data_IF_842956277128
#
_entry.id   IF_842956277128
#
_cell.length_a   1.000
_cell.length_b   1.000
_cell.length_c   1.000
_cell.angle_alpha   90.00
_cell.angle_beta   90.00
_cell.angle_gamma   90.00
#
_symmetry.space_group_name_H-M   'P 1'
#
loop_
_entity.id
_entity.type
_entity.pdbx_description
1 polymer ?
#
# COMPACT_ATOMS: atom_id res chain seq x y z
N UNK A 1 -11.80 -5.07 -16.96
CA UNK A 1 -12.86 -6.00 -16.11
C UNK A 1 -14.27 -5.78 -17.76
N UNK A 2 -14.88 -7.24 -17.33
CA UNK A 2 -16.30 -6.70 -18.00
C UNK A 2 -17.56 -6.43 -17.46
N UNK A 3 -17.88 -5.26 -17.73
CA UNK A 3 -18.31 -4.49 -16.38
C UNK A 3 -20.07 -4.94 -17.26
N UNK A 4 -21.12 -5.53 -16.04
CA UNK A 4 -22.56 -6.03 -16.34
C UNK A 4 -22.97 -4.98 -16.89
N UNK A 5 -24.18 -5.15 -17.87
CA UNK A 5 -25.77 -4.09 -17.68
C UNK A 5 -26.48 -4.33 -16.58
N UNK A 6 -27.16 -3.04 -15.91
CA UNK A 6 -28.36 -2.83 -15.09
C UNK A 6 -29.07 -3.23 -15.23
N UNK A 7 -30.03 -4.19 -15.02
CA UNK A 7 -31.45 -4.01 -15.03
C UNK A 7 -32.44 -2.46 -13.87
N UNK A 8 -32.85 -1.82 -14.82
CA UNK A 8 -33.33 -0.67 -14.05
C UNK A 8 -35.29 -0.99 -14.22
N UNK A 9 -35.49 -1.82 -14.83
CA UNK A 9 -36.80 -1.84 -15.13
C UNK A 9 -37.93 -1.80 -13.71
N UNK A 10 -37.30 -1.93 -13.26
CA UNK A 10 -38.60 -1.15 -11.16
C UNK A 10 -37.88 0.22 -11.06
N UNK A 11 -37.50 0.97 -11.60
CA UNK A 11 -37.21 2.47 -11.85
C UNK A 11 -38.68 3.12 -12.96
N UNK A 12 -39.60 3.41 -12.73
CA UNK A 12 -40.64 3.77 -13.71
C UNK A 12 -40.86 5.32 -14.26
N UNK A 13 -39.65 6.11 -13.41
CA UNK A 13 -40.20 7.97 -13.54
C UNK A 13 -38.53 8.65 -13.26
N UNK A 14 -38.35 9.66 -13.97
CA UNK A 14 -37.06 10.54 -14.03
C UNK A 14 -37.00 10.54 -12.08
N UNK A 15 -37.77 10.73 -11.34
CA UNK A 15 -37.65 10.82 -9.90
C UNK A 15 -36.74 9.68 -9.19
N UNK A 16 -37.53 8.41 -9.67
CA UNK A 16 -37.37 7.42 -8.93
C UNK A 16 -35.72 7.14 -9.36
N UNK A 17 -35.56 7.38 -10.19
CA UNK A 17 -33.81 7.36 -10.91
C UNK A 17 -32.99 8.56 -9.99
N UNK A 18 -33.59 9.62 -10.14
CA UNK A 18 -32.27 10.58 -9.40
C UNK A 18 -32.67 10.33 -7.59
N UNK A 19 -33.65 9.14 -6.92
CA UNK A 19 -33.65 8.68 -5.47
C UNK A 19 -32.29 7.98 -5.34
N UNK A 20 -32.14 6.82 -6.81
CA UNK A 20 -31.31 6.20 -7.01
C UNK A 20 -30.13 6.36 -6.63
N UNK A 21 -29.68 7.38 -8.02
CA UNK A 21 -28.63 7.79 -8.32
C UNK A 21 -27.77 8.86 -7.43
N UNK A 22 -28.57 9.63 -5.83
CA UNK A 22 -27.89 10.12 -5.02
C UNK A 22 -27.21 9.38 -3.54
N UNK A 23 -27.56 8.13 -3.74
CA UNK A 23 -26.74 7.27 -2.89
C UNK A 23 -25.15 6.75 -3.98
N UNK A 24 -25.97 6.41 -5.16
CA UNK A 24 -24.74 5.95 -5.87
C UNK A 24 -23.39 7.02 -6.16
N UNK A 25 -24.11 8.43 -6.71
CA UNK A 25 -22.70 9.41 -6.24
C UNK A 25 -21.79 9.95 -5.23
N UNK A 26 -22.61 9.30 -4.07
CA UNK A 26 -21.50 9.45 -2.85
C UNK A 26 -21.01 8.36 -2.85
N UNK A 27 -21.41 7.00 -3.10
CA UNK A 27 -20.18 6.13 -3.22
C UNK A 27 -19.25 6.51 -3.92
N UNK A 28 -19.84 6.44 -5.26
CA UNK A 28 -18.30 7.16 -6.13
C UNK A 28 -17.57 8.47 -5.62
N UNK A 29 -18.03 9.13 -4.61
CA UNK A 29 -17.55 10.30 -4.64
C UNK A 29 -16.35 9.62 -3.24
N UNK A 30 -16.86 8.81 -2.37
CA UNK A 30 -16.32 8.00 -1.35
C UNK A 30 -14.91 6.95 -1.65
N UNK A 31 -15.51 6.12 -3.00
CA UNK A 31 -14.66 5.70 -3.60
C UNK A 31 -13.57 5.93 -4.26
N UNK A 32 -13.62 7.36 -4.66
CA UNK A 32 -12.82 8.27 -5.30
C UNK A 32 -11.51 8.80 -4.30
N UNK A 33 -12.23 9.10 -3.25
CA UNK A 33 -11.27 10.03 -2.20
C UNK A 33 -10.45 8.66 -1.41
N UNK A 34 -11.29 7.23 -1.20
CA UNK A 34 -10.79 6.20 -0.80
C UNK A 34 -9.51 5.44 -1.56
N UNK A 35 -9.50 6.48 -2.76
CA UNK A 35 -8.53 5.67 -4.25
C UNK A 35 -7.51 6.20 -3.72
N UNK A 36 -7.75 7.25 -4.11
CA UNK A 36 -6.83 8.31 -3.98
C UNK A 36 -5.99 8.65 -2.46
N UNK A 37 -6.33 8.22 -1.64
CA UNK A 37 -5.88 7.89 -0.08
C UNK A 37 -4.79 6.60 -0.12
N UNK A 38 -5.48 5.41 -0.68
CA UNK A 38 -4.88 4.22 -0.75
C UNK A 38 -3.22 4.64 -1.95
N UNK A 39 -3.38 5.31 -3.03
CA UNK A 39 -2.63 5.18 -3.90
C UNK A 39 -1.03 6.14 -2.74
N UNK A 40 -1.43 7.48 -2.22
CA UNK A 40 -0.19 8.05 -1.47
C UNK A 40 0.38 7.24 -0.28
N UNK A 41 -0.89 5.97 0.42
CA UNK A 41 -0.27 5.35 1.56
C UNK A 41 1.06 4.31 0.68
N UNK A 42 0.48 3.58 -0.56
CA UNK A 42 1.54 2.75 -1.50
C UNK A 42 2.49 3.65 -1.67
N UNK A 43 2.50 4.97 -1.98
CA UNK A 43 4.15 5.63 -2.73
C UNK A 43 4.62 6.05 -1.33
N UNK A 44 3.90 5.71 0.07
CA UNK A 44 4.68 6.44 1.22
C UNK A 44 5.46 4.64 2.30
N UNK A 45 4.64 3.70 1.57
CA UNK A 45 5.15 2.57 2.04
C UNK A 45 6.51 2.21 1.15
N UNK A 46 6.17 2.75 -0.10
CA UNK A 46 7.34 2.66 -1.11
C UNK A 46 8.58 3.56 -0.68
N UNK A 47 8.62 4.26 -0.95
CA UNK A 47 9.45 5.62 -0.37
C UNK A 47 10.41 4.59 0.94
N UNK A 48 9.21 3.94 2.10
CA UNK A 48 10.11 3.94 3.40
C UNK A 48 10.71 2.33 3.01
N UNK A 49 10.11 1.71 2.27
CA UNK A 49 10.29 0.24 2.31
C UNK A 49 12.28 0.65 0.96
N UNK A 50 12.55 1.85 0.39
CA UNK A 50 13.65 1.92 -0.16
C UNK A 50 14.62 2.68 0.78
N UNK A 51 14.18 3.33 1.37
CA UNK A 51 14.88 3.69 3.09
C UNK A 51 15.47 2.64 3.82
N UNK A 52 14.58 2.07 4.33
CA UNK A 52 14.87 0.43 4.83
C UNK A 52 16.13 -0.34 4.22
N UNK A 53 15.72 -0.50 3.03
CA UNK A 53 16.80 -1.48 2.28
C UNK A 53 18.82 -0.44 2.07
N UNK A 54 18.27 0.40 1.86
CA UNK A 54 19.33 1.30 2.10
C UNK A 54 20.40 2.15 3.11
N UNK A 55 19.21 1.58 4.09
CA UNK A 55 19.60 1.85 5.46
C UNK A 55 20.58 0.08 5.91
N UNK A 56 19.84 -0.91 5.38
CA UNK A 56 20.01 -2.35 5.40
C UNK A 56 21.87 -2.20 5.03
N UNK A 57 21.76 -1.69 3.47
CA UNK A 57 23.15 -1.83 2.74
C UNK A 57 24.29 -1.15 3.76
N UNK A 58 23.86 -0.22 4.22
CA UNK A 58 24.29 1.14 5.22
C UNK A 58 25.07 0.02 6.10
N UNK A 59 24.36 -0.74 6.58
CA UNK A 59 24.84 -1.53 8.04
C UNK A 59 25.43 -2.63 7.72
N UNK A 60 25.09 -3.41 6.74
CA UNK A 60 26.31 -4.51 5.79
C UNK A 60 27.65 -3.94 5.55
N UNK A 61 27.72 -3.00 5.21
CA UNK A 61 28.88 -2.24 4.99
C UNK A 61 29.90 -2.04 6.62
N UNK A 62 28.57 -1.61 7.17
CA UNK A 62 29.43 -1.44 8.75
C UNK A 62 30.12 -2.68 9.41
N UNK A 63 29.11 -3.85 9.34
CA UNK A 63 29.55 -4.79 10.05
C UNK A 63 30.41 -5.92 9.49
N UNK A 64 30.55 -5.95 7.81
CA UNK A 64 31.61 -6.29 7.22
C UNK A 64 33.30 -5.02 7.99
N UNK A 65 33.20 -3.84 7.92
CA UNK A 65 34.04 -3.35 8.56
C UNK A 65 34.95 -3.67 9.71
N UNK A 66 33.85 -3.78 10.55
CA UNK A 66 33.76 -4.36 12.15
C UNK A 66 34.20 -5.69 12.25
N UNK A 67 33.76 -6.68 11.19
CA UNK A 67 34.58 -8.03 11.27
C UNK A 67 36.02 -8.16 10.72
N UNK A 68 36.18 -6.98 9.67
CA UNK A 68 37.83 -7.83 9.28
C UNK A 68 38.34 -6.89 10.21
N UNK A 69 38.22 -5.95 11.18
CA UNK A 69 39.03 -5.17 12.56
C UNK A 69 38.69 -6.62 13.63
N UNK A 70 37.53 -7.26 13.55
CA UNK A 70 37.67 -8.41 14.99
C UNK A 70 39.01 -9.22 14.59
N UNK A 71 38.92 -9.65 12.77
CA UNK A 71 39.86 -10.51 12.31
C UNK A 71 41.43 -10.60 12.60
N UNK A 72 41.50 -8.67 12.70
CA UNK A 72 43.31 -8.67 12.44
C UNK A 72 43.24 -8.43 14.10
N UNK A 73 42.39 -8.84 14.99
CA UNK A 73 42.34 -8.62 16.44
C UNK A 73 42.89 -9.73 16.76
N UNK A 74 43.90 -9.70 17.91
CA UNK A 74 44.38 -11.23 18.60
C UNK A 74 42.99 -11.77 19.40
N UNK A 75 43.15 -12.90 19.39
CA UNK A 75 42.37 -13.82 20.06
C UNK A 75 42.49 -13.14 22.15
N UNK A 76 41.62 -12.15 22.68
CA UNK A 76 41.83 -11.89 23.67
C UNK A 76 40.87 -11.03 23.97
N UNK A 77 40.84 -10.89 25.55
CA UNK A 77 40.07 -9.45 26.00
C UNK A 77 41.29 -8.11 26.06
N UNK A 78 40.58 -7.55 25.00
CA UNK A 78 41.37 -6.30 24.67
C UNK A 78 40.08 -5.67 24.75
N UNK A 79 40.14 -4.20 25.24
CA UNK A 79 38.83 -3.28 25.28
C UNK A 79 38.77 -2.62 24.10
N UNK A 80 39.55 -2.77 22.87
CA UNK A 80 39.02 -2.65 21.72
C UNK A 80 38.23 -3.51 20.96
N UNK A 81 38.51 -5.15 20.78
CA UNK A 81 37.70 -6.12 20.62
C UNK A 81 36.45 -6.11 21.34
N UNK A 82 36.20 -5.93 22.92
CA UNK A 82 35.04 -5.81 23.37
C UNK A 82 34.06 -4.34 23.06
N UNK A 83 34.55 -3.51 22.50
CA UNK A 83 34.08 -2.07 22.18
C UNK A 83 33.50 -3.25 20.33
N UNK A 84 34.30 -3.40 19.48
CA UNK A 84 34.09 -3.92 18.23
C UNK A 84 32.41 -5.10 18.44
N UNK A 85 33.24 -6.03 19.11
CA UNK A 85 32.12 -6.93 19.48
C UNK A 85 30.48 -6.77 20.01
N UNK A 86 30.73 -5.40 20.91
CA UNK A 86 29.41 -4.85 21.28
C UNK A 86 28.93 -3.88 19.89
N UNK A 87 29.59 -3.26 19.22
CA UNK A 87 29.51 -3.16 17.86
C UNK A 87 28.89 -4.08 16.89
N UNK A 88 29.09 -4.97 17.05
CA UNK A 88 28.79 -5.99 15.74
C UNK A 88 27.54 -6.46 16.17
N UNK A 89 27.17 -6.57 17.57
CA UNK A 89 26.09 -6.76 18.09
C UNK A 89 24.87 -6.58 17.82
N UNK A 90 25.16 -4.54 17.88
CA UNK A 90 24.00 -3.80 17.74
C UNK A 90 23.96 -3.85 16.17
N UNK A 91 25.10 -4.11 15.33
CA UNK A 91 24.57 -4.20 13.92
C UNK A 91 23.62 -5.06 13.93
N UNK A 92 24.17 -6.22 14.25
CA UNK A 92 23.28 -7.70 13.71
C UNK A 92 21.44 -7.11 14.44
N UNK A 93 21.30 -7.07 15.31
CA UNK A 93 20.09 -6.49 15.74
C UNK A 93 19.39 -5.58 14.94
N UNK A 94 20.48 -4.18 14.61
CA UNK A 94 19.43 -3.44 13.78
C UNK A 94 19.21 -4.14 12.50
N UNK A 95 20.14 -4.81 11.84
CA UNK A 95 20.05 -5.72 10.48
C UNK A 95 18.51 -6.11 10.47
N UNK A 96 18.41 -7.65 11.33
CA UNK A 96 17.37 -7.81 11.44
C UNK A 96 15.91 -7.14 11.59
N UNK A 97 16.17 -6.19 12.62
CA UNK A 97 14.87 -4.96 12.92
C UNK A 97 14.82 -4.60 11.40
N UNK A 98 15.45 -4.07 10.58
CA UNK A 98 15.55 -3.26 9.29
C UNK A 98 14.86 -4.17 8.18
N UNK A 99 15.74 -5.39 8.10
CA UNK A 99 14.71 -6.61 8.01
C UNK A 99 13.53 -6.84 7.74
N UNK A 100 12.95 -6.83 8.83
CA UNK A 100 11.61 -7.32 9.52
C UNK A 100 10.76 -5.89 8.87
N UNK A 101 11.30 -4.73 8.93
CA UNK A 101 10.77 -3.53 8.49
C UNK A 101 10.50 -3.38 6.87
N UNK A 102 11.70 -4.23 6.17
CA UNK A 102 11.78 -4.01 4.78
C UNK A 102 10.92 -5.33 4.11
N UNK A 103 10.61 -6.29 4.74
CA UNK A 103 9.27 -7.97 4.83
C UNK A 103 8.49 -6.86 5.08
N UNK A 104 8.16 -5.94 5.21
CA UNK A 104 6.91 -5.03 5.32
C UNK A 104 5.82 -5.31 3.62
N UNK A 105 6.30 -5.92 2.86
CA UNK A 105 6.16 -6.58 1.27
C UNK A 105 4.91 -7.71 1.76
N UNK A 106 4.34 -7.98 3.23
CA UNK A 106 3.22 -8.38 3.23
C UNK A 106 2.36 -7.22 3.20
N UNK A 107 2.48 -6.03 3.92
CA UNK A 107 1.90 -4.97 3.85
C UNK A 107 1.48 -4.23 2.81
N UNK A 108 2.48 -3.75 1.99
CA UNK A 108 2.12 -3.93 0.52
C UNK A 108 1.33 -4.25 -0.46
N UNK A 109 1.65 -6.03 -0.10
CA UNK A 109 0.49 -6.91 -1.27
C UNK A 109 -0.59 -6.72 -0.54
N UNK A 110 -0.82 -6.54 0.78
CA UNK A 110 -2.22 -6.18 1.18
C UNK A 110 -2.63 -4.80 1.02
N UNK A 111 -2.26 -3.70 0.68
CA UNK A 111 -2.21 -2.46 -0.46
C UNK A 111 -2.77 -2.35 -1.58
N UNK A 112 -1.48 -3.28 -2.03
CA UNK A 112 -2.12 -3.59 -3.78
C UNK A 112 -3.21 -4.10 -3.46
N UNK A 113 -3.33 -4.92 -2.94
CA UNK A 113 -4.68 -5.82 -3.12
C UNK A 113 -6.14 -4.70 -2.79
N UNK A 114 -5.89 -4.00 -1.56
CA UNK A 114 -7.02 -3.11 -1.37
C UNK A 114 -6.91 -2.01 -2.85
N UNK A 115 -6.38 -1.26 -3.32
CA UNK A 115 -6.38 -0.65 -4.11
C UNK A 115 -6.94 -1.10 -5.44
N UNK A 116 -6.76 -2.41 -5.60
CA UNK A 116 -7.33 -3.25 -7.19
C UNK A 116 -9.00 -3.48 -6.97
N UNK A 117 -9.39 -3.58 -4.99
CA UNK A 117 -10.62 -4.05 -4.82
C UNK A 117 -11.36 -2.76 -5.25
N UNK A 118 -10.93 -1.55 -4.88
CA UNK A 118 -10.92 -0.07 -4.77
C UNK A 118 -11.35 0.03 -5.87
N UNK A 119 -10.31 -0.11 -7.30
CA UNK A 119 -10.87 0.26 -8.44
C UNK A 119 -11.90 -1.09 -9.07
N UNK A 120 -11.94 -2.29 -8.50
CA UNK A 120 -12.65 -2.69 -9.41
C UNK A 120 -14.17 -2.00 -8.78
N UNK A 121 -14.41 -1.62 -7.38
CA UNK A 121 -15.71 -0.97 -6.94
C UNK A 121 -15.93 0.40 -7.88
N UNK A 122 -15.00 1.16 -8.01
CA UNK A 122 -15.28 2.45 -8.85
C UNK A 122 -15.65 1.77 -10.13
N UNK A 123 -14.87 1.04 -10.89
CA UNK A 123 -15.44 0.66 -12.49
C UNK A 123 -17.09 0.04 -12.20
N UNK A 124 -17.40 -0.32 -11.65
CA UNK A 124 -18.12 -0.98 -10.87
C UNK A 124 -19.49 -0.35 -10.89
N UNK A 125 -19.05 0.95 -9.76
CA UNK A 125 -19.91 2.30 -9.73
C UNK A 125 -20.31 3.11 -10.16
N UNK A 126 -19.32 3.59 -11.35
CA UNK A 126 -19.46 4.29 -12.26
C UNK A 126 -19.82 4.24 -13.73
N UNK A 127 -19.80 2.74 -13.96
CA UNK A 127 -20.87 2.27 -15.29
C UNK A 127 -22.13 2.14 -14.70
N UNK A 128 -22.70 1.61 -13.63
CA UNK A 128 -23.93 1.99 -12.96
C UNK A 128 -24.44 3.35 -12.82
N UNK A 129 -23.92 3.91 -12.31
CA UNK A 129 -24.11 5.59 -12.79
C UNK A 129 -24.47 5.56 -13.87
N UNK A 130 -23.29 5.44 -14.76
CA UNK A 130 -23.39 5.65 -16.27
C UNK A 130 -24.70 5.40 -17.13
N UNK A 131 -25.07 3.87 -16.78
CA UNK A 131 -26.47 3.17 -17.43
C UNK A 131 -27.59 3.96 -16.91
N UNK A 132 -27.60 4.25 -15.54
CA UNK A 132 -28.50 4.77 -14.77
C UNK A 132 -29.25 5.83 -15.27
N UNK A 133 -28.03 6.85 -15.48
CA UNK A 133 -28.12 7.99 -16.31
C UNK A 133 -28.83 7.95 -17.54
N UNK A 134 -28.19 7.49 -18.39
CA UNK A 134 -28.52 6.44 -19.98
C UNK A 134 -30.08 6.51 -19.85
N UNK A 135 -30.92 5.67 -19.04
CA UNK A 135 -32.19 4.90 -18.41
C UNK A 135 -32.93 6.13 -18.29
N UNK A 136 -32.46 7.05 -16.95
CA UNK A 136 -33.19 7.80 -16.86
C UNK A 136 -33.75 9.02 -18.03
N UNK A 137 -33.09 8.97 -18.77
CA UNK A 137 -33.19 9.96 -20.45
C UNK A 137 -34.07 9.29 -21.13
N UNK A 138 -34.55 8.33 -20.70
CA UNK A 138 -35.94 7.37 -21.50
C UNK A 138 -37.19 7.62 -21.18
N UNK A 139 -37.38 7.96 -19.29
CA UNK A 139 -38.28 7.80 -18.67
C UNK A 139 -39.22 9.41 -18.89
N UNK A 140 -40.46 9.16 -18.66
CA UNK A 140 -41.33 10.54 -18.49
C UNK A 140 -40.74 11.34 -17.21
N UNK A 141 -40.69 12.60 -17.21
CA UNK A 141 -40.29 13.50 -16.43
C UNK A 141 -41.12 13.74 -15.39
#
# INVERSE_FOLDING_TARGET
>A
MNVPTFDFTGLDSQAACDEALTPARALLADLTNRDVNLDYRGDKAETRAGNAKNALIGVQSRLDGVNDQLTDLPAGPSRRRLELEAEQARLVARQKELALRGASGAALALAELAEARTQAELEMVTAFVTQLEAYRTTLPA
#
